data_IF_230710002371
#
_entry.id   IF_230710002371
#
_cell.length_a   1.000
_cell.length_b   1.000
_cell.length_c   1.000
_cell.angle_alpha   90.00
_cell.angle_beta   90.00
_cell.angle_gamma   90.00
#
_symmetry.space_group_name_H-M   'P 1'
#
loop_
_entity.id
_entity.type
_entity.pdbx_description
1 polymer ?
#
# COMPACT_ATOMS: atom_id res chain seq x y z
N UNK A 1 3.55 -0.74 -12.91
CA UNK A 1 3.94 0.56 -12.18
C UNK A 1 3.86 1.15 -11.13
N UNK A 2 3.47 0.15 -10.27
CA UNK A 2 3.96 0.68 -8.46
C UNK A 2 5.27 -0.24 -7.91
N UNK A 3 5.43 -1.52 -8.72
CA UNK A 3 6.17 -2.30 -8.28
C UNK A 3 7.72 -1.49 -8.99
N UNK A 4 7.41 -0.95 -10.44
CA UNK A 4 8.27 -0.46 -10.55
C UNK A 4 9.16 0.40 -10.15
N UNK A 5 8.12 1.45 -9.50
CA UNK A 5 8.41 2.85 -8.54
C UNK A 5 9.52 2.31 -7.51
N UNK A 6 8.73 1.24 -7.08
CA UNK A 6 8.99 0.62 -5.70
C UNK A 6 10.57 -0.01 -6.05
N UNK A 7 10.65 -0.76 -7.26
CA UNK A 7 11.74 -1.05 -7.37
C UNK A 7 13.23 0.18 -8.00
N UNK A 8 12.68 1.24 -7.82
CA UNK A 8 13.72 2.11 -8.52
C UNK A 8 13.79 2.96 -7.33
N UNK A 9 13.36 2.88 -5.99
CA UNK A 9 13.01 3.56 -4.87
C UNK A 9 13.54 2.64 -3.92
N UNK A 10 14.34 1.64 -3.64
CA UNK A 10 14.39 0.54 -3.46
C UNK A 10 14.67 0.64 -2.08
N UNK A 11 15.33 1.84 -1.76
CA UNK A 11 16.36 2.24 -0.27
C UNK A 11 15.10 2.63 0.85
N UNK A 12 14.16 3.29 -0.10
CA UNK A 12 13.04 3.72 0.97
C UNK A 12 11.78 2.50 1.82
N UNK A 13 12.24 1.23 1.10
CA UNK A 13 11.49 0.05 1.75
C UNK A 13 12.41 -0.31 2.83
N UNK A 14 13.71 0.22 3.14
CA UNK A 14 13.99 -0.20 4.69
C UNK A 14 13.76 0.97 5.84
N UNK A 15 13.24 1.87 5.53
CA UNK A 15 12.81 3.32 6.76
C UNK A 15 11.88 2.72 7.05
N UNK A 16 11.73 2.67 8.37
CA UNK A 16 10.85 2.39 9.47
C UNK A 16 9.16 3.34 9.43
N UNK A 17 9.12 4.07 8.60
CA UNK A 17 7.88 4.77 8.25
C UNK A 17 7.10 3.55 7.36
N UNK A 18 8.03 2.95 6.24
CA UNK A 18 7.67 2.26 5.02
C UNK A 18 6.94 0.94 5.62
N UNK A 19 7.98 0.35 6.55
CA UNK A 19 7.95 -1.00 7.29
C UNK A 19 6.67 -1.35 8.02
N UNK A 20 6.33 0.23 8.82
CA UNK A 20 5.18 0.37 9.66
C UNK A 20 3.99 0.05 8.74
N UNK A 21 3.69 0.73 7.72
CA UNK A 21 2.52 1.02 6.83
C UNK A 21 2.44 -0.31 5.80
N UNK A 22 3.40 -0.66 5.10
CA UNK A 22 3.22 -1.93 4.40
C UNK A 22 3.83 -3.18 4.36
N UNK A 23 4.94 -3.26 5.57
CA UNK A 23 5.28 -4.26 5.84
C UNK A 23 6.48 -4.81 5.19
N UNK A 24 7.30 -5.94 5.67
CA UNK A 24 8.72 -5.91 4.84
C UNK A 24 8.33 -5.93 3.46
N UNK A 25 8.77 -6.31 2.69
CA UNK A 25 9.31 -6.13 1.13
C UNK A 25 10.54 -6.63 1.06
N UNK A 26 10.70 -7.87 0.15
CA UNK A 26 12.37 -8.15 0.01
C UNK A 26 12.58 -8.11 -2.04
N UNK A 27 13.87 -7.73 -1.93
CA UNK A 27 14.01 -7.27 -3.30
C UNK A 27 13.74 -8.33 -4.55
N UNK A 28 14.03 -9.38 -4.52
CA UNK A 28 13.77 -10.71 -5.20
C UNK A 28 12.54 -11.41 -4.74
N UNK A 29 11.23 -10.63 -5.38
CA UNK A 29 10.35 -11.43 -5.61
C UNK A 29 10.25 -12.33 -6.81
N UNK A 30 10.68 -13.19 -5.99
CA UNK A 30 9.90 -14.47 -7.15
C UNK A 30 8.59 -15.07 -7.31
N UNK A 31 7.56 -15.06 -7.93
CA UNK A 31 5.92 -15.39 -7.92
C UNK A 31 6.23 -17.06 -7.72
N UNK A 32 7.34 -17.32 -6.62
CA UNK A 32 7.46 -19.09 -6.13
C UNK A 32 7.14 -19.13 -5.19
N UNK A 33 6.24 -18.18 -3.84
CA UNK A 33 5.92 -19.08 -2.81
C UNK A 33 4.54 -19.42 -2.85
N UNK A 34 3.59 -20.16 -3.35
CA UNK A 34 2.78 -21.12 -3.16
C UNK A 34 2.25 -21.25 -1.87
N UNK A 35 2.88 -21.10 -0.90
CA UNK A 35 2.57 -21.07 0.83
C UNK A 35 1.29 -20.09 1.48
N UNK A 36 0.95 -18.95 0.83
CA UNK A 36 0.29 -18.44 1.77
C UNK A 36 -1.28 -18.01 1.57
N UNK A 37 -1.88 -19.18 0.88
CA UNK A 37 -3.24 -19.25 1.12
C UNK A 37 -4.25 -19.47 1.98
N UNK A 38 -2.89 -19.43 3.56
CA UNK A 38 -4.34 -20.28 4.95
C UNK A 38 -4.46 -19.49 5.80
N UNK A 39 -4.60 -18.06 5.73
CA UNK A 39 -5.52 -16.96 6.58
C UNK A 39 -6.39 -16.77 6.06
N UNK A 40 -7.24 -17.70 5.22
CA UNK A 40 -8.61 -17.48 4.85
C UNK A 40 -9.58 -18.09 5.75
N UNK A 41 -10.35 -17.19 6.12
CA UNK A 41 -11.71 -16.96 5.32
C UNK A 41 -12.11 -15.44 6.83
N UNK A 42 -12.00 -15.68 7.83
CA UNK A 42 -12.54 -15.27 9.18
C UNK A 42 -12.06 -13.82 9.72
N UNK A 43 -10.58 -13.93 8.91
CA UNK A 43 -9.69 -12.81 9.44
C UNK A 43 -9.75 -12.14 8.54
N UNK A 44 -9.62 -12.46 7.56
CA UNK A 44 -9.73 -11.75 6.09
C UNK A 44 -11.29 -10.63 6.02
N UNK A 45 -12.01 -11.21 6.18
CA UNK A 45 -13.48 -9.23 6.46
C UNK A 45 -12.90 -8.33 7.25
N UNK A 46 -11.80 -8.72 8.24
CA UNK A 46 -12.00 -8.07 8.85
C UNK A 46 -10.42 -6.72 8.79
N UNK A 47 -9.46 -7.93 8.34
CA UNK A 47 -8.30 -7.24 7.68
C UNK A 47 -8.35 -6.44 5.64
N UNK A 48 -9.74 -7.35 5.57
CA UNK A 48 -9.85 -6.00 4.26
C UNK A 48 -10.16 -4.63 4.33
N UNK A 49 -10.51 -4.37 5.91
CA UNK A 49 -10.59 -2.76 6.28
C UNK A 49 -9.58 -1.86 5.60
N UNK A 50 -8.20 -2.65 6.08
CA UNK A 50 -6.85 -2.40 6.26
C UNK A 50 -6.35 -2.45 4.85
N UNK A 51 -6.61 -2.77 3.63
CA UNK A 51 -6.45 -2.91 2.18
C UNK A 51 -7.13 -1.89 1.22
N UNK A 52 -6.38 -1.45 0.26
CA UNK A 52 -7.52 -0.61 -0.98
C UNK A 52 -8.15 -1.70 -1.53
N UNK A 53 -7.79 -3.12 -1.66
CA UNK A 53 -8.57 -3.96 -3.01
C UNK A 53 -8.16 -5.55 -1.81
N UNK A 54 -8.83 -6.71 -2.24
CA UNK A 54 -8.75 -8.10 -1.95
C UNK A 54 -7.14 -8.41 -2.08
N UNK A 55 -6.51 -7.86 -4.07
CA UNK A 55 -5.42 -8.13 -4.24
C UNK A 55 -4.37 -7.30 -3.25
N UNK A 56 -4.31 -6.49 -2.74
CA UNK A 56 -3.46 -6.01 -2.05
C UNK A 56 -3.41 -6.25 -0.57
N UNK A 57 -3.91 -7.59 -0.33
CA UNK A 57 -3.82 -8.14 1.05
C UNK A 57 -3.45 -9.00 1.05
N UNK A 58 -2.53 -9.69 -0.54
CA UNK A 58 -2.16 -10.92 -0.52
C UNK A 58 -0.67 -10.78 -0.50
N UNK A 59 0.04 -9.61 -0.50
CA UNK A 59 1.55 -9.77 -0.20
C UNK A 59 1.69 -7.99 -0.17
N UNK A 60 2.74 -7.25 0.75
CA UNK A 60 3.37 -6.17 1.29
C UNK A 60 3.82 -5.24 0.14
N UNK A 61 4.30 -6.11 -1.12
CA UNK A 61 4.50 -5.28 -2.40
C UNK A 61 3.12 -5.16 -3.35
N UNK A 62 2.08 -6.16 -2.78
CA UNK A 62 0.96 -6.13 -4.16
C UNK A 62 -0.13 -5.20 -3.04
N UNK A 63 0.26 -5.28 -2.01
CA UNK A 63 -0.33 -3.52 -0.90
C UNK A 63 0.19 -2.27 -1.24
N UNK A 64 1.57 -2.26 -1.34
CA UNK A 64 2.04 -1.26 -1.95
C UNK A 64 1.77 -1.09 -3.74
N UNK A 65 1.67 -1.78 -4.34
CA UNK A 65 1.69 -1.30 -5.43
C UNK A 65 0.18 -1.07 -5.78
N UNK A 66 -1.27 -1.44 -4.99
CA UNK A 66 -2.30 -1.02 -5.13
C UNK A 66 -2.09 0.36 -4.96
N UNK A 67 -1.82 0.33 -3.82
CA UNK A 67 -1.90 1.73 -2.90
C UNK A 67 -1.65 2.62 -4.07
N UNK A 68 -0.46 2.54 -4.69
CA UNK A 68 0.17 2.97 -5.78
C UNK A 68 -0.55 3.65 -6.99
N UNK A 69 -1.34 2.50 -7.49
CA UNK A 69 -1.91 2.85 -8.14
C UNK A 69 -3.49 3.39 -7.96
N UNK A 70 -3.93 3.66 -7.09
CA UNK A 70 -5.08 4.60 -6.26
C UNK A 70 -4.60 6.22 -6.10
N UNK A 71 -3.35 5.99 -5.60
CA UNK A 71 -2.52 7.15 -5.55
C UNK A 71 -2.32 8.33 -6.78
N UNK A 72 -1.64 7.62 -7.72
CA UNK A 72 -1.72 7.76 -9.05
C UNK A 72 -3.13 8.13 -9.58
N UNK A 73 -3.89 7.38 -9.94
CA UNK A 73 -5.09 7.51 -10.31
C UNK A 73 -6.19 9.14 -9.95
N UNK A 74 -6.47 9.00 -8.80
CA UNK A 74 -6.84 9.80 -7.82
C UNK A 74 -5.74 10.92 -7.06
N UNK A 75 -4.75 11.29 -7.73
CA UNK A 75 -3.75 12.39 -7.78
C UNK A 75 -4.31 13.96 -7.96
N UNK A 76 -4.62 14.55 -6.91
CA UNK A 76 -5.79 15.95 -6.72
C UNK A 76 -6.57 15.82 -6.59
N UNK A 77 -7.12 14.65 -6.12
CA UNK A 77 -9.01 14.21 -5.17
C UNK A 77 -8.97 13.62 -4.13
N UNK A 78 -7.69 13.34 -3.47
CA UNK A 78 -7.03 12.40 -2.43
C UNK A 78 -8.36 12.56 -0.95
N UNK A 79 -9.01 13.56 -0.90
CA UNK A 79 -10.09 14.29 -0.10
C UNK A 79 -11.24 13.31 -0.73
N UNK A 80 -11.59 13.52 -1.99
CA UNK A 80 -12.93 12.15 -2.26
C UNK A 80 -12.48 10.63 -1.85
N UNK A 81 -11.31 10.10 -2.72
CA UNK A 81 -10.62 8.79 -2.09
C UNK A 81 -10.83 8.59 -0.67
N UNK A 82 -10.47 9.32 0.22
CA UNK A 82 -10.64 9.30 1.73
C UNK A 82 -11.83 9.24 2.15
N UNK A 83 -13.11 10.34 1.57
CA UNK A 83 -14.16 10.22 1.56
C UNK A 83 -14.96 8.93 1.47
N UNK A 84 -14.38 8.68 0.48
CA UNK A 84 -14.99 7.11 -0.33
C UNK A 84 -14.62 5.72 0.63
N UNK A 85 -13.51 5.86 1.25
CA UNK A 85 -12.51 4.82 2.39
C UNK A 85 -13.71 4.86 3.42
N UNK A 86 -13.77 6.16 3.89
CA UNK A 86 -14.75 6.29 5.65
C UNK A 86 -16.47 5.81 4.94
N UNK A 87 -16.84 6.13 3.83
CA UNK A 87 -18.33 5.80 3.41
C UNK A 87 -18.10 3.79 3.58
N UNK A 88 -16.96 3.03 2.83
CA UNK A 88 -16.33 2.09 3.12
C UNK A 88 -16.12 1.28 4.27
N UNK A 89 -15.84 1.88 5.41
CA UNK A 89 -15.30 1.49 6.65
C UNK A 89 -13.99 1.20 6.79
N UNK A 90 -13.29 1.60 5.91
CA UNK A 90 -12.19 1.14 6.01
C UNK A 90 -11.14 1.71 7.14
N UNK A 91 -10.36 0.92 7.16
CA UNK A 91 -9.56 1.18 8.66
C UNK A 91 -8.60 2.13 8.41
N UNK A 92 -7.73 3.00 9.52
CA UNK A 92 -7.29 4.05 9.69
C UNK A 92 -5.65 3.84 8.81
N UNK A 93 -4.81 2.05 8.84
CA UNK A 93 -4.16 1.82 8.15
C UNK A 93 -4.27 2.19 6.84
N UNK A 94 -5.32 2.31 6.23
CA UNK A 94 -5.49 2.77 4.85
C UNK A 94 -4.92 3.45 4.49
N UNK A 95 -5.45 4.80 5.47
CA UNK A 95 -4.92 6.68 5.35
C UNK A 95 -3.85 6.57 5.41
N UNK A 96 -2.92 5.86 6.60
CA UNK A 96 -1.81 6.19 6.63
C UNK A 96 -0.47 5.41 5.56
N UNK A 97 -1.16 4.61 5.03
CA UNK A 97 -0.49 4.03 3.72
C UNK A 97 -0.27 5.35 2.44
N UNK A 98 -1.57 5.74 2.47
CA UNK A 98 -1.70 7.22 1.59
C UNK A 98 -0.80 8.20 2.23
N UNK A 99 -0.66 8.72 3.41
CA UNK A 99 -0.08 9.53 3.95
C UNK A 99 1.63 9.29 3.64
N UNK A 100 1.94 8.11 3.84
CA UNK A 100 3.51 7.88 4.02
C UNK A 100 3.56 7.72 2.91
N UNK A 101 2.55 7.66 1.17
CA UNK A 101 3.13 7.26 0.01
C UNK A 101 3.26 8.83 -0.40
N UNK A 102 2.03 9.82 0.07
CA UNK A 102 2.33 10.72 -0.65
C UNK A 102 3.64 11.57 0.27
N UNK A 103 4.00 12.07 1.36
CA UNK A 103 5.36 12.52 1.63
C UNK A 103 6.20 11.99 1.34
N UNK A 104 6.16 10.56 0.86
CA UNK A 104 7.76 10.51 0.04
C UNK A 104 7.16 11.06 -1.30
N UNK A 105 6.10 10.84 -2.07
CA UNK A 105 6.14 12.00 -3.48
C UNK A 105 6.90 13.21 -3.25
N UNK A 106 6.41 13.91 -2.25
CA UNK A 106 6.46 15.13 -2.31
C UNK A 106 7.93 15.44 -2.06
N UNK A 107 8.49 14.64 -1.21
CA UNK A 107 9.83 14.39 -0.60
C UNK A 107 10.88 14.63 -2.13
N UNK A 108 10.29 14.00 -3.08
CA UNK A 108 10.67 13.34 -4.28
C UNK A 108 10.67 14.78 -5.14
N UNK A 109 10.27 15.57 -5.08
CA UNK A 109 10.20 16.98 -6.07
C UNK A 109 10.25 18.02 -5.10
N UNK A 110 11.05 17.83 -4.18
CA UNK A 110 12.02 18.66 -3.53
C UNK A 110 10.96 19.97 -3.09
N UNK A 111 9.53 19.84 -2.41
CA UNK A 111 8.80 20.57 -1.64
C UNK A 111 10.02 19.98 0.00
N UNK A 112 9.96 20.90 0.52
CA UNK A 112 10.53 21.34 2.07
C UNK A 112 9.22 21.54 2.55
#
# INVERSE_FOLDING_TARGET
MGHSFLYHHWSWTRSGRFRRAFGEVRKAYRVADEHWVDFERRRIATTLTDYVSAYAATHPQEDFAETFRFYVARRGRLRELFSEFGRKRKGVRVYEKFLVLHDFVRSLRGWK
#
